data_IF_317368174495
#
_entry.id   IF_317368174495
#
_cell.length_a   1.000
_cell.length_b   1.000
_cell.length_c   1.000
_cell.angle_alpha   90.00
_cell.angle_beta   90.00
_cell.angle_gamma   90.00
#
_symmetry.space_group_name_H-M   'P 1'
#
loop_
_entity.id
_entity.type
_entity.pdbx_description
1 polymer ?
#
# COMPACT_ATOMS: atom_id res chain seq x y z
N UNK A 1 -19.37 -5.59 -8.79
CA UNK A 1 -20.22 -6.20 -7.34
C UNK A 1 -19.86 -4.92 -6.58
N UNK A 2 -21.20 -4.82 -5.61
CA UNK A 2 -21.37 -3.65 -5.63
C UNK A 2 -20.64 -2.99 -4.22
N UNK A 3 -19.95 -1.66 -4.76
CA UNK A 3 -18.75 -0.99 -4.09
C UNK A 3 -20.06 -0.29 -2.48
N UNK A 4 -20.77 -1.20 -2.04
CA UNK A 4 -21.53 -0.30 -0.74
C UNK A 4 -21.24 -1.46 0.28
N UNK A 5 -20.53 -3.02 -0.04
CA UNK A 5 -19.94 -3.73 1.03
C UNK A 5 -18.80 -3.30 1.60
N UNK A 6 -17.89 -2.81 0.74
CA UNK A 6 -16.35 -1.76 1.12
C UNK A 6 -16.29 -0.79 2.22
N UNK A 7 -17.83 0.01 1.84
CA UNK A 7 -17.75 1.31 2.77
C UNK A 7 -18.89 2.01 3.22
N UNK A 8 -19.05 2.08 4.59
CA UNK A 8 -20.02 2.78 5.31
C UNK A 8 -21.07 3.15 4.96
N UNK A 9 -22.65 3.65 5.54
CA UNK A 9 -22.94 4.79 5.18
C UNK A 9 -22.81 5.93 5.08
N UNK A 10 -21.32 6.60 5.32
CA UNK A 10 -21.09 7.86 5.47
C UNK A 10 -19.48 8.02 4.39
N UNK A 11 -19.45 6.28 3.31
CA UNK A 11 -18.75 6.32 2.34
C UNK A 11 -17.39 6.29 3.09
N UNK A 12 -17.04 6.07 4.28
CA UNK A 12 -15.62 5.67 4.45
C UNK A 12 -15.31 4.52 4.21
N UNK A 13 -14.30 3.61 4.24
CA UNK A 13 -14.20 2.00 4.27
C UNK A 13 -14.33 1.81 5.81
N UNK A 14 -15.25 0.79 5.44
CA UNK A 14 -16.20 -0.19 6.48
C UNK A 14 -15.59 -0.65 7.40
N UNK A 15 -15.52 -0.67 9.15
CA UNK A 15 -14.57 -1.35 9.83
C UNK A 15 -14.66 -2.85 9.62
N UNK A 16 -15.34 -3.57 9.22
CA UNK A 16 -15.61 -5.12 7.93
C UNK A 16 -14.40 -4.97 7.11
N UNK A 17 -14.23 -4.30 6.30
CA UNK A 17 -12.93 -3.48 5.31
C UNK A 17 -11.39 -4.04 6.05
N UNK A 18 -11.67 -2.58 7.21
CA UNK A 18 -10.62 -2.46 7.75
C UNK A 18 -9.81 -3.85 8.63
N UNK A 19 -11.15 -3.96 9.40
CA UNK A 19 -10.30 -5.49 9.97
C UNK A 19 -9.63 -7.03 8.85
N UNK A 20 -10.73 -6.58 7.40
CA UNK A 20 -10.60 -7.79 6.72
C UNK A 20 -9.31 -7.61 6.50
N UNK A 21 -8.56 -6.03 6.30
CA UNK A 21 -7.13 -6.13 5.99
C UNK A 21 -6.63 -6.51 6.70
N UNK A 22 -6.07 -6.00 8.00
CA UNK A 22 -5.68 -6.81 9.17
C UNK A 22 -5.40 -7.53 9.51
N UNK A 23 -6.63 -8.66 9.31
CA UNK A 23 -6.70 -10.30 9.73
C UNK A 23 -6.19 -10.94 8.21
N UNK A 24 -5.93 -10.04 7.15
CA UNK A 24 -5.89 -10.75 5.69
C UNK A 24 -4.71 -12.11 5.81
N UNK A 25 -4.73 -13.60 5.38
CA UNK A 25 -4.30 -14.87 5.79
C UNK A 25 -3.27 -14.54 4.85
N UNK A 26 -1.69 -13.77 5.03
CA UNK A 26 -0.78 -13.42 4.35
C UNK A 26 -0.02 -14.89 4.81
N UNK A 27 0.66 -15.69 3.46
CA UNK A 27 1.46 -16.66 4.02
C UNK A 27 2.71 -16.66 2.60
N UNK A 28 2.40 -16.04 1.57
CA UNK A 28 3.25 -16.09 0.12
C UNK A 28 3.02 -14.81 -0.14
N UNK A 29 4.22 -14.16 -1.00
CA UNK A 29 3.51 -12.77 -1.93
C UNK A 29 2.51 -13.01 -2.60
N UNK A 30 2.03 -14.04 -3.38
CA UNK A 30 0.54 -14.25 -4.15
C UNK A 30 -0.37 -13.43 -2.81
N UNK A 31 -0.52 -13.37 -2.07
CA UNK A 31 -1.47 -13.22 -1.10
C UNK A 31 -1.30 -11.53 -0.75
N UNK A 32 0.28 -11.20 -0.68
CA UNK A 32 0.23 -9.84 -0.59
C UNK A 32 -0.49 -8.92 -2.18
N UNK A 33 -0.24 -9.76 -3.14
CA UNK A 33 -0.85 -9.18 -4.56
C UNK A 33 -2.49 -9.08 -3.72
N UNK A 34 -2.99 -10.23 -3.66
CA UNK A 34 -4.26 -10.13 -3.55
C UNK A 34 -4.89 -9.32 -2.60
N UNK A 35 -3.95 -8.88 -1.33
CA UNK A 35 -4.50 -8.28 -0.02
C UNK A 35 -4.49 -6.34 -0.62
N UNK A 36 -3.01 -6.07 -1.60
CA UNK A 36 -3.14 -4.57 -2.12
C UNK A 36 -4.51 -4.70 -3.58
N UNK A 37 -5.04 -5.30 -4.31
CA UNK A 37 -5.54 -5.36 -5.07
C UNK A 37 -6.91 -5.11 -4.37
N UNK A 38 -7.07 -5.92 -2.96
CA UNK A 38 -8.56 -5.62 -2.49
C UNK A 38 -8.58 -4.04 -1.79
N UNK A 39 -7.10 -4.41 -0.95
CA UNK A 39 -7.15 -2.57 -0.79
C UNK A 39 -7.59 -1.31 -1.97
N UNK A 40 -6.78 -1.42 -2.86
CA UNK A 40 -7.30 -0.81 -4.14
C UNK A 40 -8.64 -0.67 -4.46
N UNK A 41 -9.00 -1.41 -4.48
CA UNK A 41 -10.97 -1.52 -4.52
C UNK A 41 -11.71 -0.90 -3.65
N UNK A 42 -10.96 -0.84 -2.35
CA UNK A 42 -11.74 0.17 -1.39
C UNK A 42 -10.94 1.31 -1.25
N UNK A 43 -10.27 1.69 -2.52
CA UNK A 43 -9.56 3.16 -2.36
C UNK A 43 -10.93 3.96 -2.92
N UNK A 44 -11.05 5.28 -2.30
CA UNK A 44 -11.88 6.25 -2.47
C UNK A 44 -12.17 6.67 -4.21
N UNK A 45 -10.47 7.05 -4.44
CA UNK A 45 -10.04 7.22 -5.72
C UNK A 45 -9.59 6.20 -6.55
N UNK A 46 -10.00 5.59 -7.02
CA UNK A 46 -9.44 4.78 -8.00
C UNK A 46 -7.99 4.44 -8.64
N UNK A 47 -8.17 5.90 -9.11
CA UNK A 47 -6.96 6.34 -9.92
C UNK A 47 -5.36 6.73 -8.95
N UNK A 48 -5.95 7.05 -7.60
CA UNK A 48 -4.82 6.96 -6.78
C UNK A 48 -4.17 5.72 -6.33
N UNK A 49 -4.82 4.36 -6.35
CA UNK A 49 -4.33 3.15 -5.65
C UNK A 49 -4.44 1.96 -7.16
N UNK A 50 -3.20 1.68 -7.52
CA UNK A 50 -3.25 1.08 -8.64
C UNK A 50 -1.61 0.31 -9.06
N UNK A 51 -1.74 -0.58 -9.07
CA UNK A 51 -0.50 -1.69 -10.00
C UNK A 51 -0.27 -0.62 -11.26
N UNK A 52 1.11 0.06 -10.93
CA UNK A 52 1.75 0.90 -12.35
C UNK A 52 2.49 -0.01 -13.06
N UNK A 53 3.43 -0.97 -12.51
CA UNK A 53 3.92 -2.31 -13.22
C UNK A 53 3.75 -3.71 -12.34
N UNK A 54 3.94 -4.47 -13.19
CA UNK A 54 3.54 -5.91 -12.53
C UNK A 54 4.53 -5.95 -11.34
N UNK A 55 3.94 -6.03 -10.25
CA UNK A 55 3.93 -6.48 -8.58
C UNK A 55 4.90 -4.93 -8.36
N UNK A 56 4.50 -4.02 -8.97
CA UNK A 56 4.84 -2.86 -8.18
C UNK A 56 3.24 -1.67 -8.10
N UNK A 57 2.99 -1.53 -6.82
CA UNK A 57 1.74 -0.94 -6.40
C UNK A 57 2.01 0.48 -6.15
N UNK A 58 1.38 1.53 -6.18
CA UNK A 58 1.54 2.73 -6.08
C UNK A 58 0.11 3.04 -5.21
N UNK A 59 -0.10 3.70 -4.01
CA UNK A 59 -0.98 3.90 -3.40
C UNK A 59 -0.79 5.78 -3.13
N UNK A 60 -1.77 7.00 -3.63
CA UNK A 60 -1.79 8.18 -2.60
C UNK A 60 -3.13 8.48 -1.91
N UNK A 61 -2.98 9.11 -0.88
CA UNK A 61 -4.16 9.09 0.12
C UNK A 61 -4.99 10.33 -0.21
N UNK A 62 -4.24 11.46 -1.50
CA UNK A 62 -5.39 12.38 -1.51
C UNK A 62 -5.70 13.23 -0.32
N UNK A 63 -4.97 13.08 1.27
CA UNK A 63 -4.87 13.84 2.29
C UNK A 63 -6.31 13.25 2.88
N UNK A 64 -7.11 12.58 1.87
CA UNK A 64 -8.97 11.59 3.14
C UNK A 64 -8.24 10.40 3.57
N UNK A 65 -8.80 10.72 4.93
CA UNK A 65 -8.52 10.00 6.40
C UNK A 65 -9.13 8.86 5.92
N UNK A 66 -10.41 7.96 5.11
CA UNK A 66 -10.46 6.53 4.95
C UNK A 66 -9.67 5.93 4.29
N UNK A 67 -9.20 6.62 3.21
CA UNK A 67 -7.56 5.82 2.42
C UNK A 67 -6.54 5.89 3.77
N UNK A 68 -5.94 6.71 4.40
CA UNK A 68 -5.09 6.89 5.03
C UNK A 68 -5.70 5.74 6.32
N UNK A 69 -6.93 5.24 6.74
CA UNK A 69 -7.48 4.18 8.04
C UNK A 69 -6.85 2.98 6.77
N UNK A 70 -7.30 2.41 5.85
CA UNK A 70 -6.61 1.20 5.00
C UNK A 70 -5.22 1.06 4.93
N UNK A 71 -4.34 2.37 4.94
CA UNK A 71 -3.09 2.25 4.56
C UNK A 71 -2.90 2.06 6.16
N UNK A 72 -3.61 2.20 7.33
CA UNK A 72 -3.41 1.88 8.70
C UNK A 72 -3.56 0.25 9.28
N UNK A 73 -4.46 -0.31 8.48
CA UNK A 73 -4.85 -1.32 8.29
C UNK A 73 -4.03 -2.24 7.80
N UNK A 74 -3.35 -1.94 6.97
CA UNK A 74 -2.15 -2.60 5.97
C UNK A 74 -1.28 -2.78 6.64
N UNK A 75 -0.82 -1.33 8.06
CA UNK A 75 0.33 -1.74 8.55
C UNK A 75 0.23 -2.08 9.86
N UNK A 76 -1.13 -3.03 10.15
CA UNK A 76 -1.74 -3.50 11.03
C UNK A 76 -1.03 -5.13 11.10
N UNK A 77 -1.45 -5.78 9.44
CA UNK A 77 -1.07 -6.63 9.41
C UNK A 77 0.58 -7.17 9.25
N UNK A 78 0.33 -8.00 10.69
CA UNK A 78 2.34 -8.75 11.23
C UNK A 78 2.98 -9.69 9.55
N UNK A 79 1.75 -10.10 9.38
CA UNK A 79 2.96 -11.32 8.02
C UNK A 79 2.95 -10.49 6.69
N UNK A 80 1.98 -9.41 6.26
CA UNK A 80 2.34 -8.36 5.18
C UNK A 80 3.43 -7.87 5.50
N UNK A 81 3.30 -7.11 7.05
CA UNK A 81 4.49 -6.27 6.82
C UNK A 81 6.31 -7.06 7.33
N UNK A 82 5.88 -8.52 7.28
CA UNK A 82 7.35 -8.68 7.25
C UNK A 82 7.38 -9.37 6.11
N UNK A 83 6.69 -9.83 4.94
CA UNK A 83 7.22 -9.85 3.89
C UNK A 83 7.40 -8.95 2.77
N UNK A 84 6.73 -7.86 3.20
CA UNK A 84 7.38 -6.38 2.68
C UNK A 84 8.46 -5.73 3.26
N UNK A 85 9.19 -6.28 4.24
CA UNK A 85 9.99 -5.68 4.59
C UNK A 85 11.48 -5.22 3.77
N UNK A 86 11.72 -4.26 3.50
CA UNK A 86 12.72 -3.71 2.87
C UNK A 86 12.24 -3.91 1.29
N UNK A 87 10.90 -3.81 0.96
CA UNK A 87 10.16 -3.07 -0.55
C UNK A 87 9.05 -2.58 -0.31
N UNK A 88 9.19 -1.85 0.28
CA UNK A 88 8.08 -0.34 0.37
C UNK A 88 8.69 1.20 1.02
N UNK A 89 8.16 1.88 0.65
CA UNK A 89 8.53 3.26 0.99
C UNK A 89 6.96 3.92 1.03
N UNK A 90 6.94 4.35 2.22
CA UNK A 90 6.16 5.19 2.53
C UNK A 90 6.55 6.73 3.17
N UNK A 91 6.21 7.70 2.35
CA UNK A 91 6.28 8.74 2.64
C UNK A 91 5.24 10.17 3.22
N UNK A 92 5.57 11.07 3.78
CA UNK A 92 4.47 11.74 4.53
C UNK A 92 4.08 12.77 3.33
N UNK A 93 2.66 12.88 3.46
CA UNK A 93 1.59 13.20 2.67
C UNK A 93 1.10 12.61 2.11
N UNK A 94 1.22 10.75 2.80
CA UNK A 94 0.19 9.52 2.46
C UNK A 94 0.52 9.19 1.02
N UNK A 95 1.58 9.10 0.74
CA UNK A 95 2.10 8.65 -0.31
C UNK A 95 2.99 7.08 0.04
N UNK A 96 2.35 5.58 -0.47
CA UNK A 96 2.89 4.70 -0.25
C UNK A 96 3.59 4.03 -2.07
N UNK A 97 4.45 3.19 -1.35
CA UNK A 97 4.93 2.03 -2.50
C UNK A 97 5.04 0.74 -2.47
N UNK A 98 4.56 -0.36 -2.87
CA UNK A 98 4.49 -1.54 -2.54
C UNK A 98 5.20 -2.76 -3.78
N UNK A 99 6.25 -2.88 -3.77
CA UNK A 99 7.80 -3.58 -5.02
C UNK A 99 6.84 -5.14 -4.32
N UNK A 100 6.14 -5.88 -4.76
CA UNK A 100 6.56 -7.83 -5.06
C UNK A 100 7.68 -8.25 -5.93
N UNK A 101 7.93 -7.96 -6.80
CA UNK A 101 8.80 -8.15 -7.71
C UNK A 101 10.04 -7.64 -7.15
N UNK A 102 10.98 -8.67 -7.09
CA UNK A 102 12.79 -8.42 -7.23
C UNK A 102 13.21 -6.56 -8.00
N UNK A 103 12.82 -7.05 -9.16
CA UNK A 103 13.47 -6.02 -10.27
C UNK A 103 12.63 -5.03 -9.44
N UNK A 104 11.52 -4.69 -9.12
CA UNK A 104 10.56 -3.67 -8.60
C UNK A 104 11.35 -3.15 -7.02
N UNK A 105 11.83 -3.92 -6.65
CA UNK A 105 12.22 -4.07 -5.30
C UNK A 105 13.43 -2.95 -5.37
N UNK A 106 14.20 -3.57 -6.51
CA UNK A 106 15.86 -2.80 -6.57
C UNK A 106 15.61 -1.76 -7.03
N UNK A 107 14.45 -1.19 -8.43
CA UNK A 107 14.41 -0.29 -8.64
C UNK A 107 14.01 0.64 -7.63
N UNK A 108 13.30 0.36 -6.84
CA UNK A 108 12.53 1.47 -5.85
C UNK A 108 13.46 1.64 -4.23
N UNK A 109 14.88 0.99 -4.35
CA UNK A 109 15.96 1.09 -3.72
C UNK A 109 16.93 2.02 -3.64
N UNK A 110 16.89 1.87 -5.41
CA UNK A 110 17.62 3.27 -6.24
C UNK A 110 16.96 4.56 -6.37
N UNK A 111 15.76 4.63 -6.29
CA UNK A 111 15.01 5.56 -6.28
C UNK A 111 14.71 6.04 -4.40
N UNK A 112 14.80 5.73 -3.33
CA UNK A 112 15.30 5.89 -1.77
C UNK A 112 16.21 6.25 -2.17
N UNK A 113 17.47 5.66 -2.32
CA UNK A 113 19.22 6.58 -2.20
C UNK A 113 18.77 7.44 -2.58
N UNK A 114 18.93 7.69 -4.27
CA UNK A 114 18.92 9.09 -4.74
C UNK A 114 18.16 10.12 -4.28
N UNK A 115 16.66 9.84 -3.51
CA UNK A 115 15.96 10.70 -2.56
C UNK A 115 17.18 11.32 -1.22
N UNK A 116 17.86 10.24 -0.90
CA UNK A 116 18.83 10.14 0.57
C UNK A 116 20.15 10.99 0.37
N UNK A 117 20.46 10.60 -0.88
CA UNK A 117 21.50 11.45 -1.33
C UNK A 117 21.24 12.90 -1.68
N UNK A 118 20.01 13.44 -2.27
CA UNK A 118 19.82 14.32 -2.47
C UNK A 118 19.50 14.79 -1.08
N UNK A 119 18.61 14.46 -0.14
CA UNK A 119 17.62 14.74 1.29
C UNK A 119 19.47 15.87 2.09
N UNK A 120 20.53 14.80 1.91
CA UNK A 120 21.39 14.67 2.81
C UNK A 120 23.17 14.85 2.38
N UNK A 121 23.20 14.50 1.04
CA UNK A 121 24.53 15.08 0.68
C UNK A 121 25.50 14.25 0.65
N UNK A 122 25.07 12.82 0.81
CA UNK A 122 25.69 11.69 1.63
C UNK A 122 26.32 11.08 -0.17
N UNK A 123 27.10 11.25 -0.70
CA UNK A 123 27.98 10.37 -2.04
C UNK A 123 28.24 8.87 -0.79
N UNK A 124 27.46 7.59 -2.03
CA UNK A 124 27.70 6.63 -1.31
C UNK A 124 29.57 5.59 -1.64
#
# INVERSE_FOLDING_TARGET
MARTALFDRDGYPAEETLAAIEKWPVKEHEDCADLLRFVAGAWYWPEYAREVAPGRWTFATGGWSGNESLLGALAQNLMFGALMSGRFLRLAGGFAVYCLAEEQTVALRAETDRIVEWAWGRKG
#
